data_IF_988773327545
#
_entry.id   IF_988773327545
#
_cell.length_a   1.000
_cell.length_b   1.000
_cell.length_c   1.000
_cell.angle_alpha   90.00
_cell.angle_beta   90.00
_cell.angle_gamma   90.00
#
_symmetry.space_group_name_H-M   'P 1'
#
loop_
_entity.id
_entity.type
_entity.pdbx_description
1 polymer ?
#
# COMPACT_ATOMS: atom_id res chain seq x y z
N UNK A 1 38.32 -29.36 70.26
CA UNK A 1 36.85 -28.96 70.26
C UNK A 1 36.55 -28.43 68.85
N UNK A 2 35.86 -28.91 68.11
CA UNK A 2 35.18 -28.67 66.42
C UNK A 2 36.49 -28.57 66.06
N UNK A 3 36.15 -29.36 64.53
CA UNK A 3 36.26 -29.42 63.11
C UNK A 3 34.99 -28.31 62.53
N UNK A 4 36.03 -27.89 61.27
CA UNK A 4 35.14 -27.48 60.36
C UNK A 4 36.00 -27.29 59.04
N UNK A 5 35.61 -28.23 58.39
CA UNK A 5 35.58 -28.92 56.93
C UNK A 5 35.12 -27.39 56.20
N UNK A 6 35.79 -27.27 54.87
CA UNK A 6 35.71 -27.06 53.73
C UNK A 6 34.34 -26.72 53.19
N UNK A 7 34.84 -25.58 51.95
CA UNK A 7 34.14 -25.07 50.84
C UNK A 7 35.42 -24.26 50.04
N UNK A 8 35.45 -25.52 48.81
CA UNK A 8 36.29 -24.59 47.56
C UNK A 8 34.03 -24.35 46.78
N UNK A 9 34.23 -22.87 46.64
CA UNK A 9 32.97 -22.59 45.47
C UNK A 9 33.83 -22.05 44.07
N UNK A 10 34.06 -22.69 43.07
CA UNK A 10 34.40 -22.24 41.82
C UNK A 10 33.29 -20.90 41.63
N UNK A 11 34.14 -19.75 41.58
CA UNK A 11 33.84 -18.79 40.75
C UNK A 11 33.44 -18.87 39.28
N UNK A 12 32.59 -19.37 38.57
CA UNK A 12 31.67 -19.86 37.52
C UNK A 12 31.55 -18.32 37.11
N UNK A 13 32.44 -17.50 36.37
CA UNK A 13 31.96 -16.70 35.45
C UNK A 13 30.96 -16.73 34.54
N UNK A 14 29.68 -16.40 35.14
CA UNK A 14 28.08 -16.40 34.26
C UNK A 14 28.46 -15.40 33.37
N UNK A 15 29.06 -15.73 32.22
CA UNK A 15 28.77 -14.55 30.82
C UNK A 15 27.58 -14.98 30.22
N UNK A 16 26.87 -14.27 31.03
CA UNK A 16 25.25 -13.75 31.00
C UNK A 16 25.82 -12.74 29.23
N UNK A 17 25.44 -14.09 28.19
CA UNK A 17 25.69 -13.47 26.63
C UNK A 17 23.99 -12.20 26.92
N UNK A 18 24.24 -11.23 27.36
CA UNK A 18 23.23 -9.82 26.24
C UNK A 18 23.33 -10.14 25.49
N UNK A 19 22.46 -11.20 24.51
CA UNK A 19 22.21 -10.54 23.20
C UNK A 19 21.43 -9.54 23.15
N UNK A 20 22.88 -8.33 22.49
CA UNK A 20 22.16 -6.69 22.07
C UNK A 20 21.04 -6.83 21.18
N UNK A 21 19.95 -6.79 21.33
CA UNK A 21 18.72 -6.76 20.40
C UNK A 21 18.81 -5.32 19.48
N UNK A 22 19.51 -6.02 18.30
CA UNK A 22 20.24 -5.03 17.30
C UNK A 22 18.93 -4.60 16.63
N UNK A 23 19.01 -3.21 16.55
CA UNK A 23 17.69 -2.65 16.03
C UNK A 23 18.00 -3.16 14.48
N UNK A 24 16.78 -3.78 13.93
CA UNK A 24 16.37 -3.70 12.95
C UNK A 24 15.67 -3.24 11.52
N UNK A 25 15.83 -2.82 10.94
CA UNK A 25 14.77 -2.11 9.57
C UNK A 25 14.15 -3.59 8.69
N UNK A 26 12.86 -3.43 8.82
CA UNK A 26 12.24 -4.27 8.14
C UNK A 26 11.30 -3.94 7.08
N UNK A 27 11.49 -4.52 5.50
CA UNK A 27 10.62 -3.98 4.40
C UNK A 27 9.56 -4.95 4.54
N UNK A 28 8.43 -3.90 4.62
CA UNK A 28 6.90 -4.45 4.84
C UNK A 28 6.37 -4.63 3.53
N UNK A 29 6.15 -5.60 3.24
CA UNK A 29 5.18 -5.47 1.31
C UNK A 29 3.71 -6.34 1.36
N UNK A 30 2.87 -5.19 1.76
CA UNK A 30 1.37 -5.28 1.75
C UNK A 30 0.62 -5.45 0.47
N UNK A 31 0.10 -6.47 0.45
CA UNK A 31 -0.44 -6.96 -1.19
C UNK A 31 -1.91 -5.94 -1.01
N UNK A 32 -2.56 -5.77 -2.33
CA UNK A 32 -3.41 -5.45 -2.56
C UNK A 32 -4.71 -6.34 -2.75
N UNK A 33 -5.48 -6.08 -4.10
CA UNK A 33 -6.42 -6.85 -4.32
C UNK A 33 -6.39 -8.34 -4.31
N UNK A 34 -6.82 -9.67 -4.17
CA UNK A 34 -6.76 -10.36 -4.58
C UNK A 34 -7.86 -11.60 -4.19
N UNK A 35 -8.27 -12.58 -4.62
CA UNK A 35 -9.14 -13.60 -4.53
C UNK A 35 -8.60 -14.78 -3.66
N UNK A 36 -7.19 -14.73 -3.10
CA UNK A 36 -6.78 -15.64 -2.57
C UNK A 36 -6.57 -15.32 -1.24
N UNK A 37 -6.42 -15.77 -0.16
CA UNK A 37 -6.52 -16.01 1.45
C UNK A 37 -4.55 -15.81 1.56
N UNK A 38 -4.41 -14.38 1.97
CA UNK A 38 -3.16 -14.29 2.01
C UNK A 38 -2.25 -14.21 3.08
N UNK A 39 -3.44 -14.40 3.86
CA UNK A 39 -3.30 -13.94 5.44
C UNK A 39 -2.47 -14.68 6.07
N UNK A 40 -1.25 -14.18 7.03
CA UNK A 40 -0.79 -15.05 7.44
C UNK A 40 -0.41 -14.77 9.67
N UNK A 41 0.28 -15.54 10.60
CA UNK A 41 0.08 -14.98 11.64
C UNK A 41 1.55 -13.89 11.82
N UNK A 42 1.02 -13.13 12.25
CA UNK A 42 2.67 -11.92 12.24
C UNK A 42 2.70 -11.49 13.68
N UNK A 43 3.24 -12.60 14.90
CA UNK A 43 3.25 -12.52 16.13
C UNK A 43 4.66 -12.56 16.53
N UNK A 44 5.65 -12.06 15.77
CA UNK A 44 7.30 -12.57 15.82
C UNK A 44 8.23 -11.60 14.62
N UNK A 45 9.16 -11.63 14.97
CA UNK A 45 9.93 -11.01 13.53
C UNK A 45 10.47 -11.58 12.73
N UNK A 46 10.07 -13.40 13.03
CA UNK A 46 10.40 -14.37 12.45
C UNK A 46 9.06 -14.72 11.08
N UNK A 47 8.18 -14.18 11.54
CA UNK A 47 6.70 -14.22 11.08
C UNK A 47 6.72 -13.67 9.64
N UNK A 48 6.54 -13.47 8.51
CA UNK A 48 6.11 -13.15 7.26
C UNK A 48 7.07 -12.96 5.98
N UNK A 49 7.94 -14.33 6.36
CA UNK A 49 9.19 -14.33 5.38
C UNK A 49 8.77 -14.84 3.86
N UNK A 50 7.69 -15.12 3.88
CA UNK A 50 7.24 -15.96 2.82
C UNK A 50 6.08 -15.53 1.92
N UNK A 51 6.30 -14.80 0.90
CA UNK A 51 4.97 -14.57 -0.23
C UNK A 51 3.84 -15.66 -0.20
N UNK A 52 2.76 -15.82 1.07
CA UNK A 52 2.06 -16.96 0.96
C UNK A 52 1.00 -16.80 -0.51
N UNK A 53 0.79 -18.35 -0.97
CA UNK A 53 -0.22 -17.77 -2.45
C UNK A 53 0.90 -16.82 -3.44
N UNK A 54 1.89 -16.73 -2.92
CA UNK A 54 2.63 -16.00 -4.39
C UNK A 54 2.22 -14.62 -4.98
N UNK A 55 1.59 -13.86 -3.83
CA UNK A 55 1.07 -12.41 -4.43
C UNK A 55 2.38 -11.34 -5.20
N UNK A 56 3.20 -11.49 -4.84
CA UNK A 56 4.21 -11.07 -5.01
C UNK A 56 5.28 -11.31 -6.26
N UNK A 57 4.97 -12.44 -6.74
CA UNK A 57 5.38 -13.73 -7.80
C UNK A 57 6.62 -13.11 -8.32
N UNK A 58 7.74 -13.16 -7.09
CA UNK A 58 9.25 -13.12 -7.14
C UNK A 58 10.01 -11.36 -7.50
N UNK A 59 8.75 -10.31 -7.39
CA UNK A 59 9.30 -9.26 -7.95
C UNK A 59 9.83 -8.68 -6.88
N UNK A 60 9.83 -9.48 -5.16
CA UNK A 60 10.58 -8.19 -4.41
C UNK A 60 11.90 -9.16 -3.94
N UNK A 61 13.20 -8.55 -4.78
CA UNK A 61 14.33 -9.05 -4.62
C UNK A 61 15.09 -7.92 -4.52
N UNK A 62 16.47 -8.41 -3.76
CA UNK A 62 17.34 -7.73 -3.75
C UNK A 62 17.42 -6.93 -2.12
N UNK A 63 16.81 -7.35 -1.17
CA UNK A 63 16.39 -6.50 -0.12
C UNK A 63 16.65 -7.60 1.44
N UNK A 64 17.03 -7.03 2.12
CA UNK A 64 17.16 -8.02 3.32
C UNK A 64 15.52 -7.59 4.24
N UNK A 65 15.03 -8.75 5.69
CA UNK A 65 14.73 -8.22 6.69
C UNK A 65 12.86 -8.18 5.39
N UNK A 66 12.66 -8.67 4.51
CA UNK A 66 11.57 -8.65 3.73
C UNK A 66 10.39 -9.15 4.87
N UNK A 67 9.07 -8.77 4.93
CA UNK A 67 8.00 -9.05 5.52
C UNK A 67 6.84 -8.94 5.04
N UNK A 68 6.35 -10.27 4.04
CA UNK A 68 4.94 -10.16 3.20
C UNK A 68 3.61 -10.20 4.42
N UNK A 69 2.94 -8.74 4.16
CA UNK A 69 1.64 -8.76 4.88
C UNK A 69 0.75 -8.90 4.09
N UNK A 70 0.08 -10.00 4.49
CA UNK A 70 -1.24 -10.39 3.72
C UNK A 70 -2.45 -10.38 4.49
N UNK A 71 -3.53 -10.21 4.03
CA UNK A 71 -5.42 -10.45 4.55
C UNK A 71 -5.78 -11.25 3.83
N UNK A 72 -7.19 -11.42 4.25
CA UNK A 72 -8.26 -11.94 3.53
C UNK A 72 -8.87 -11.05 2.73
N UNK A 73 -9.20 -10.60 1.56
CA UNK A 73 -10.29 -9.60 0.94
C UNK A 73 -11.55 -10.22 0.75
N UNK A 74 -11.90 -10.89 1.19
CA UNK A 74 -13.23 -11.35 1.26
C UNK A 74 -14.07 -11.10 3.09
N UNK A 75 -13.11 -10.55 3.56
CA UNK A 75 -13.41 -10.60 4.89
C UNK A 75 -14.56 -9.51 5.26
N UNK A 76 -15.65 -9.21 5.66
CA UNK A 76 -16.35 -8.24 5.97
C UNK A 76 -16.03 -7.20 6.60
N UNK A 77 -15.94 -5.97 5.59
CA UNK A 77 -15.57 -4.55 6.03
C UNK A 77 -14.42 -4.51 5.17
N UNK A 78 -13.97 -5.22 3.66
CA UNK A 78 -13.23 -5.13 3.11
C UNK A 78 -11.37 -4.55 3.12
N UNK A 79 -11.07 -3.85 2.55
CA UNK A 79 -9.98 -3.08 3.04
C UNK A 79 -10.26 -2.19 4.21
N UNK A 80 -11.56 -2.37 5.10
CA UNK A 80 -11.21 -1.45 6.56
C UNK A 80 -11.30 -3.08 7.34
N UNK A 81 -11.40 -3.69 7.25
CA UNK A 81 -11.58 -4.80 7.65
C UNK A 81 -10.68 -5.02 9.43
N UNK A 82 -11.34 -4.86 10.24
CA UNK A 82 -10.58 -5.16 11.67
C UNK A 82 -10.61 -7.00 11.93
N UNK A 83 -11.69 -7.16 11.84
CA UNK A 83 -11.69 -9.32 11.54
C UNK A 83 -10.98 -10.13 12.07
N UNK A 84 -11.05 -11.00 12.06
CA UNK A 84 -9.73 -11.80 12.23
C UNK A 84 -9.17 -12.35 10.69
N UNK A 85 -8.07 -11.99 9.90
CA UNK A 85 -7.55 -11.91 8.83
C UNK A 85 -8.18 -10.91 7.94
N UNK A 86 -8.77 -9.82 8.41
CA UNK A 86 -8.77 -8.63 7.68
C UNK A 86 -7.57 -7.56 7.66
N UNK A 87 -7.80 -6.77 6.46
CA UNK A 87 -7.07 -6.31 6.22
C UNK A 87 -6.17 -4.92 7.16
N UNK A 88 -7.05 -4.36 8.01
CA UNK A 88 -6.77 -3.90 8.90
C UNK A 88 -6.06 -4.46 10.25
N UNK A 89 -6.54 -5.55 10.74
CA UNK A 89 -5.79 -6.45 11.48
C UNK A 89 -4.81 -6.97 11.34
N UNK A 90 -4.31 -7.47 9.85
CA UNK A 90 -2.75 -7.78 9.54
C UNK A 90 -2.38 -6.73 9.45
N UNK A 91 -2.56 -5.41 9.00
CA UNK A 91 -1.80 -4.43 8.81
C UNK A 91 -1.28 -3.76 10.02
N UNK A 92 -1.86 -4.30 11.13
CA UNK A 92 -1.92 -3.15 12.56
C UNK A 92 -1.35 -5.02 13.02
N UNK A 93 -1.03 -6.15 13.18
CA UNK A 93 0.05 -6.77 13.36
C UNK A 93 1.52 -6.89 12.76
N UNK A 94 1.20 -6.77 11.46
CA UNK A 94 2.93 -6.41 11.05
C UNK A 94 3.25 -5.00 11.89
N UNK A 95 2.39 -3.76 11.98
CA UNK A 95 3.26 -2.36 12.24
C UNK A 95 3.63 -3.04 13.65
N UNK A 96 2.75 -3.63 14.90
CA UNK A 96 3.27 -3.68 16.39
C UNK A 96 4.70 -4.90 16.27
N UNK A 97 4.65 -5.39 15.41
CA UNK A 97 5.39 -6.54 16.15
C UNK A 97 7.05 -6.46 15.06
N UNK A 98 6.80 -5.01 13.79
CA UNK A 98 7.94 -5.22 12.49
C UNK A 98 8.52 -3.91 13.19
N UNK A 99 7.66 -2.69 13.67
CA UNK A 99 8.25 -0.70 13.86
C UNK A 99 8.05 -0.39 15.01
N UNK A 100 8.06 -1.59 15.78
CA UNK A 100 8.25 -1.19 17.18
C UNK A 100 9.62 -1.75 18.34
N UNK A 101 9.93 -1.76 19.41
CA UNK A 101 11.00 -1.91 20.14
C UNK A 101 12.48 -1.89 19.57
N UNK A 102 12.59 -0.55 18.89
CA UNK A 102 14.22 -0.44 18.63
C UNK A 102 14.09 -0.88 17.14
N UNK A 103 13.00 -1.46 16.61
CA UNK A 103 13.09 -1.84 15.04
C UNK A 103 12.38 -0.29 14.45
N UNK A 104 12.92 -0.30 13.02
CA UNK A 104 12.28 0.77 12.28
C UNK A 104 11.32 -0.35 10.90
N UNK A 105 10.49 0.52 10.07
CA UNK A 105 9.91 0.19 9.03
C UNK A 105 9.88 0.62 7.73
N UNK A 106 10.51 0.00 6.45
CA UNK A 106 10.23 0.97 5.22
C UNK A 106 9.00 0.11 5.01
N UNK A 107 7.57 0.33 4.42
CA UNK A 107 6.36 0.08 4.04
C UNK A 107 6.15 0.23 2.69
N UNK A 108 5.75 -1.02 1.53
CA UNK A 108 5.80 -0.41 0.54
C UNK A 108 4.48 -1.60 0.24
N UNK A 109 3.38 -1.01 -0.45
CA UNK A 109 2.08 -1.79 -0.83
C UNK A 109 1.80 -1.69 -2.09
N UNK A 110 1.18 -2.50 -2.54
CA UNK A 110 0.76 -2.26 -3.75
C UNK A 110 -1.14 -2.48 -4.37
N UNK A 111 -1.18 -1.76 -5.00
CA UNK A 111 -3.07 -1.75 -5.56
C UNK A 111 -3.67 -1.54 -4.60
N UNK A 112 -4.27 -2.14 -3.85
CA UNK A 112 -5.44 -2.33 -2.75
C UNK A 112 -5.20 -1.71 -1.17
N UNK A 113 -3.54 -2.36 -1.34
CA UNK A 113 -2.52 -2.42 -0.47
C UNK A 113 -2.37 -0.84 0.29
N UNK A 114 -2.17 -0.09 -0.62
CA UNK A 114 -2.25 1.51 -0.42
C UNK A 114 -3.54 1.95 0.07
N UNK A 115 -4.33 1.31 -0.28
CA UNK A 115 -5.80 1.80 0.60
C UNK A 115 -5.54 1.52 2.18
N UNK A 116 -4.83 0.60 1.76
CA UNK A 116 -5.20 -0.17 3.70
C UNK A 116 -4.27 0.15 4.19
N UNK A 117 -3.32 0.97 3.58
CA UNK A 117 -2.09 1.52 4.95
C UNK A 117 -2.63 3.05 4.70
N UNK A 118 -2.80 3.61 3.74
CA UNK A 118 -3.57 5.11 4.37
C UNK A 118 -4.47 5.51 4.88
N UNK A 119 -5.59 4.35 4.85
CA UNK A 119 -6.70 4.15 5.82
C UNK A 119 -6.17 4.26 7.61
N UNK A 120 -5.20 3.14 7.30
CA UNK A 120 -4.62 2.84 8.75
C UNK A 120 -4.15 3.97 9.23
N UNK A 121 -3.48 4.78 8.85
CA UNK A 121 -2.93 6.04 9.48
C UNK A 121 -3.63 6.99 9.51
N UNK A 122 -4.93 6.83 8.99
CA UNK A 122 -5.94 8.02 9.01
C UNK A 122 -6.87 7.46 10.30
N UNK A 123 -7.11 6.23 10.71
CA UNK A 123 -7.71 5.48 11.46
C UNK A 123 -7.20 5.89 12.71
N UNK A 124 -6.21 5.24 12.85
CA UNK A 124 -4.96 4.65 13.91
C UNK A 124 -3.81 5.35 13.94
N UNK A 125 -3.36 6.01 13.28
CA UNK A 125 -2.46 7.28 13.55
C UNK A 125 -0.91 6.05 13.44
N UNK A 126 0.11 6.90 13.39
CA UNK A 126 1.67 6.09 13.46
C UNK A 126 2.00 6.38 14.58
N UNK A 127 1.57 6.71 15.88
CA UNK A 127 1.83 6.84 17.25
C UNK A 127 2.82 6.16 18.00
N UNK A 128 4.02 5.68 18.21
CA UNK A 128 4.78 4.56 18.87
C UNK A 128 5.34 3.53 16.84
N UNK A 129 5.28 4.51 16.32
CA UNK A 129 5.97 3.35 15.05
C UNK A 129 7.04 3.95 14.68
N UNK A 130 8.13 3.40 14.56
CA UNK A 130 9.41 3.64 14.08
C UNK A 130 8.80 3.58 12.12
N UNK A 131 8.54 4.54 11.60
CA UNK A 131 8.13 4.53 10.28
C UNK A 131 9.34 5.53 9.69
N UNK A 132 10.48 4.60 8.27
CA UNK A 132 10.97 5.61 7.66
C UNK A 132 10.70 5.85 6.54
N UNK A 133 9.92 5.30 5.88
CA UNK A 133 9.20 5.21 4.08
C UNK A 133 7.81 4.40 4.79
N UNK A 134 7.26 5.21 3.28
CA UNK A 134 5.66 4.83 3.11
C UNK A 134 5.25 4.45 1.76
N UNK A 135 5.48 3.93 0.88
CA UNK A 135 5.69 4.06 -1.04
C UNK A 135 4.61 2.89 -1.25
N UNK A 136 3.57 4.00 -1.86
CA UNK A 136 1.91 3.43 -2.31
C UNK A 136 2.31 3.19 -3.86
N UNK A 137 2.56 1.74 -4.11
CA UNK A 137 3.05 1.76 -5.68
C UNK A 137 1.62 0.86 -6.09
N UNK A 138 1.36 1.65 -7.42
CA UNK A 138 0.34 1.73 -8.05
C UNK A 138 -1.18 1.73 -7.02
N UNK A 139 -1.32 2.78 -6.35
CA UNK A 139 -2.07 2.59 -5.09
C UNK A 139 -3.96 3.37 -5.35
N UNK A 140 -4.50 2.29 -4.65
CA UNK A 140 -6.08 2.49 -4.67
C UNK A 140 -6.32 3.38 -3.85
N UNK A 141 -5.92 4.05 -3.56
CA UNK A 141 -6.46 4.81 -1.99
C UNK A 141 -7.81 5.93 -2.80
N UNK A 142 -7.38 6.49 -4.11
CA UNK A 142 -7.83 7.02 -4.46
C UNK A 142 -9.46 6.18 -5.36
N UNK A 143 -9.28 5.23 -5.35
CA UNK A 143 -10.36 4.04 -5.78
C UNK A 143 -10.39 3.53 -7.32
N UNK A 144 -11.03 2.73 -7.77
CA UNK A 144 -11.21 2.52 -9.24
C UNK A 144 -12.22 2.45 -9.79
N UNK A 145 -12.52 2.72 -10.77
CA UNK A 145 -13.99 3.23 -11.55
C UNK A 145 -14.62 1.61 -11.47
N UNK A 146 -13.32 0.56 -12.13
CA UNK A 146 -13.94 -0.73 -12.33
C UNK A 146 -14.44 -1.39 -11.08
N UNK A 147 -14.18 -0.88 -9.57
CA UNK A 147 -14.89 -1.54 -8.84
C UNK A 147 -16.31 -0.65 -8.34
N UNK A 148 -16.88 0.33 -9.06
CA UNK A 148 -18.26 1.58 -9.32
C UNK A 148 -18.83 0.38 -10.72
N UNK A 149 -17.87 -0.14 -11.47
CA UNK A 149 -19.11 -1.40 -12.31
C UNK A 149 -19.22 -2.64 -12.18
N UNK A 150 -20.43 -2.78 -12.16
CA UNK A 150 -21.54 -4.16 -12.32
C UNK A 150 -20.45 -5.45 -12.43
N UNK A 151 -20.25 -6.05 -11.58
CA UNK A 151 -19.28 -7.46 -11.08
C UNK A 151 -19.12 -8.49 -12.26
N UNK A 152 -20.70 -8.06 -12.93
CA UNK A 152 -21.56 -9.44 -13.87
C UNK A 152 -20.71 -8.62 -15.49
N UNK A 153 -20.48 -7.46 -15.43
CA UNK A 153 -20.20 -6.61 -16.95
C UNK A 153 -18.57 -6.70 -16.75
N UNK A 154 -18.17 -6.77 -15.90
CA UNK A 154 -16.54 -7.12 -15.87
C UNK A 154 -16.32 -8.49 -15.76
N UNK A 155 -17.09 -9.33 -15.08
CA UNK A 155 -16.40 -11.20 -15.67
C UNK A 155 -16.61 -11.36 -16.55
N UNK A 156 -17.85 -10.08 -17.66
CA UNK A 156 -18.55 -10.91 -19.35
C UNK A 156 -17.10 -10.28 -20.26
N UNK A 157 -16.45 -9.65 -19.72
CA UNK A 157 -15.11 -9.01 -20.36
C UNK A 157 -13.96 -9.71 -20.12
N UNK A 158 -14.12 -10.94 -19.02
CA UNK A 158 -12.61 -11.65 -18.59
C UNK A 158 -11.93 -11.51 -17.64
N UNK A 159 -12.77 -10.23 -16.47
CA UNK A 159 -11.94 -9.52 -15.44
C UNK A 159 -12.64 -10.36 -14.20
N UNK A 160 -11.55 -11.20 -13.31
CA UNK A 160 -11.62 -11.53 -12.02
C UNK A 160 -12.27 -10.39 -11.14
N UNK A 161 -13.79 -10.32 -10.68
CA UNK A 161 -14.41 -9.13 -9.47
C UNK A 161 -14.36 -10.12 -7.99
N UNK A 162 -14.20 -9.61 -7.28
CA UNK A 162 -14.17 -10.15 -5.89
C UNK A 162 -15.82 -9.90 -5.39
N UNK A 163 -16.20 -8.62 -5.87
CA UNK A 163 -17.23 -8.70 -5.16
C UNK A 163 -17.56 -8.31 -3.90
N UNK A 164 -18.59 -7.69 -3.52
CA UNK A 164 -18.53 -7.36 -2.01
C UNK A 164 -17.56 -6.15 -1.44
N UNK A 165 -17.22 -6.49 -0.32
CA UNK A 165 -17.34 -5.56 0.64
C UNK A 165 -15.69 -4.59 0.65
N UNK A 166 -14.84 -5.76 -0.40
CA UNK A 166 -13.34 -4.90 -0.98
C UNK A 166 -13.50 -4.29 -1.80
N UNK A 167 -14.93 -4.48 -3.06
CA UNK A 167 -15.35 -4.00 -4.15
C UNK A 167 -15.50 -2.26 -3.50
N UNK A 168 -16.61 -2.54 -2.50
CA UNK A 168 -17.25 -1.40 -1.62
C UNK A 168 -16.02 -0.48 -1.36
N UNK A 169 -14.95 -0.80 -0.36
CA UNK A 169 -14.32 -0.54 -0.42
C UNK A 169 -13.17 0.56 -1.43
N UNK A 170 -12.99 -0.15 -2.45
CA UNK A 170 -12.28 0.30 -3.44
C UNK A 170 -12.67 1.00 -4.81
N UNK A 171 -14.27 1.31 -4.27
CA UNK A 171 -14.85 2.30 -5.28
C UNK A 171 -14.43 3.85 -4.81
N UNK A 172 -14.42 4.39 -6.13
CA UNK A 172 -13.89 5.73 -6.43
C UNK A 172 -14.69 6.29 -4.83
N UNK A 173 -16.35 6.00 -4.43
CA UNK A 173 -17.19 6.58 -3.26
C UNK A 173 -16.66 6.12 -1.97
N UNK A 174 -16.34 4.62 -2.49
CA UNK A 174 -15.64 3.80 -0.88
C UNK A 174 -14.33 4.40 -0.62
N UNK A 175 -13.40 4.56 -1.27
CA UNK A 175 -12.26 4.69 -1.21
C UNK A 175 -11.70 5.89 -0.50
N UNK A 176 -12.85 7.45 -0.88
CA UNK A 176 -12.84 8.79 -1.05
C UNK A 176 -13.55 9.44 0.40
N UNK A 177 -14.28 8.32 1.18
CA UNK A 177 -15.16 7.93 1.94
C UNK A 177 -14.74 8.80 3.60
N UNK A 178 -12.92 9.23 3.69
CA UNK A 178 -12.52 9.89 4.66
C UNK A 178 -11.51 10.54 4.42
N UNK A 179 -10.82 11.66 5.08
CA UNK A 179 -10.13 12.97 5.07
C UNK A 179 -8.71 12.08 5.20
N UNK A 180 -8.21 11.69 3.65
CA UNK A 180 -7.20 11.69 3.27
C UNK A 180 -5.68 12.57 3.39
N UNK A 181 -6.18 14.24 3.78
CA UNK A 181 -5.46 15.03 4.29
C UNK A 181 -4.32 14.34 6.01
N UNK A 182 -5.42 13.40 6.55
CA UNK A 182 -4.73 12.79 7.74
C UNK A 182 -4.51 11.92 7.92
N UNK A 183 -2.92 11.48 7.85
CA UNK A 183 -2.06 10.36 7.54
C UNK A 183 -1.39 10.13 9.06
N UNK A 184 -1.78 10.51 10.07
CA UNK A 184 -0.66 9.89 11.62
C UNK A 184 0.51 11.14 11.44
N UNK A 185 0.53 12.12 10.69
CA UNK A 185 1.76 12.96 9.98
C UNK A 185 3.01 12.24 9.35
N UNK A 186 2.38 11.04 8.19
CA UNK A 186 3.66 10.84 7.81
C UNK A 186 2.97 11.22 6.20
N UNK A 187 4.20 11.42 5.59
CA UNK A 187 4.27 11.50 4.09
C UNK A 187 3.84 10.22 3.68
N UNK A 188 3.77 10.13 2.51
CA UNK A 188 2.90 8.71 2.03
C UNK A 188 3.30 9.38 0.22
N UNK A 189 4.46 8.31 0.10
CA UNK A 189 5.27 8.54 -1.39
C UNK A 189 4.68 8.24 -2.06
N UNK A 190 4.34 8.30 -3.47
CA UNK A 190 3.32 7.16 -4.24
C UNK A 190 4.24 7.04 -5.65
N UNK A 191 4.06 5.86 -6.45
CA UNK A 191 4.59 5.34 -7.69
C UNK A 191 3.47 5.47 -8.60
N UNK A 192 3.12 5.83 -9.71
CA UNK A 192 2.11 5.66 -10.73
C UNK A 192 3.02 5.11 -12.10
N UNK A 193 2.47 4.04 -12.40
CA UNK A 193 2.44 3.96 -14.14
C UNK A 193 1.38 3.92 -14.93
N UNK A 194 1.61 4.23 -16.45
CA UNK A 194 0.30 4.61 -17.60
C UNK A 194 0.39 3.77 -18.86
N UNK A 195 1.41 2.12 -18.41
CA UNK A 195 0.96 1.03 -19.66
C UNK A 195 -0.76 0.65 -18.72
N UNK A 196 -1.13 -0.05 -19.78
CA UNK A 196 -2.51 -0.71 -20.00
C UNK A 196 -2.08 -2.20 -19.39
N UNK A 197 -2.39 -3.00 -18.38
CA UNK A 197 -2.89 -3.96 -18.56
C UNK A 197 -3.64 -4.51 -18.97
N UNK A 198 -4.19 -6.00 -19.50
CA UNK A 198 -5.01 -6.44 -19.67
C UNK A 198 -5.35 -5.87 -21.28
N UNK A 199 -4.76 -6.01 -22.42
CA UNK A 199 -4.41 -5.60 -23.43
C UNK A 199 -4.95 -4.22 -23.54
N UNK A 200 -5.20 -3.09 -22.47
CA UNK A 200 -6.43 -1.52 -23.00
C UNK A 200 -7.72 -2.09 -22.69
N UNK A 201 -8.29 -3.38 -22.10
CA UNK A 201 -9.43 -3.68 -21.98
C UNK A 201 -10.39 -2.41 -21.40
N UNK A 202 -9.46 -2.48 -19.99
CA UNK A 202 -10.09 -1.39 -18.88
C UNK A 202 -9.96 -0.45 -18.90
N UNK A 203 -9.20 0.21 -20.40
CA UNK A 203 -9.15 1.64 -20.64
C UNK A 203 -9.98 2.37 -20.68
N UNK A 204 -11.53 2.02 -21.54
CA UNK A 204 -12.25 2.68 -22.20
C UNK A 204 -13.33 2.84 -20.72
N UNK A 205 -13.03 1.98 -19.44
CA UNK A 205 -13.69 2.26 -17.99
C UNK A 205 -13.02 3.40 -17.04
N UNK A 206 -12.25 3.82 -17.67
CA UNK A 206 -11.24 4.53 -16.80
C UNK A 206 -10.88 6.06 -17.34
N UNK A 207 -11.42 7.32 -16.78
CA UNK A 207 -11.09 8.38 -16.77
C UNK A 207 -9.67 8.70 -17.18
N UNK A 208 -9.31 9.32 -18.32
CA UNK A 208 -8.25 9.20 -18.64
C UNK A 208 -6.64 8.55 -18.73
N UNK A 209 -5.70 9.13 -18.36
CA UNK A 209 -4.76 8.14 -18.51
C UNK A 209 -4.62 7.53 -17.38
N UNK A 210 -4.07 5.84 -17.40
CA UNK A 210 -4.54 4.89 -16.70
C UNK A 210 -3.53 3.54 -16.99
N UNK A 211 -3.00 2.76 -15.50
CA UNK A 211 -2.54 1.59 -15.36
C UNK A 211 -2.78 0.82 -15.88
N UNK A 212 -4.40 0.25 -16.17
CA UNK A 212 -5.06 -0.84 -17.05
C UNK A 212 -5.88 -1.22 -15.94
N UNK A 213 -5.70 -0.37 -14.36
CA UNK A 213 -6.34 -1.01 -13.38
C UNK A 213 -7.09 0.66 -12.59
N UNK A 214 -6.03 1.84 -12.72
CA UNK A 214 -6.83 2.83 -11.88
C UNK A 214 -6.55 4.26 -12.81
N UNK A 215 -7.37 4.97 -12.79
CA UNK A 215 -7.00 6.52 -13.52
C UNK A 215 -6.03 7.46 -12.62
N UNK A 216 -5.79 7.67 -13.81
CA UNK A 216 -4.72 9.26 -12.95
C UNK A 216 -5.19 10.26 -11.79
N UNK A 217 -6.50 10.08 -12.09
CA UNK A 217 -7.29 11.28 -10.72
C UNK A 217 -6.72 9.80 -9.35
N UNK A 218 -6.58 9.08 -9.08
CA UNK A 218 -6.02 7.69 -7.99
C UNK A 218 -4.36 7.66 -8.18
N UNK A 219 -3.90 7.28 -9.45
CA UNK A 219 -2.38 6.97 -9.35
C UNK A 219 -1.56 8.28 -8.74
N UNK A 220 -1.81 9.92 -9.51
CA UNK A 220 -1.38 11.17 -8.68
C UNK A 220 -2.56 11.38 -7.49
N UNK A 221 -3.40 11.04 -7.05
CA UNK A 221 -3.38 11.13 -5.86
C UNK A 221 -4.50 12.58 -5.49
N UNK A 222 -4.97 12.88 -6.51
CA UNK A 222 -6.07 14.36 -6.53
C UNK A 222 -7.33 13.77 -5.73
N UNK A 223 -7.50 14.94 -5.29
CA UNK A 223 -8.80 15.28 -4.35
C UNK A 223 -10.07 15.18 -4.83
N UNK A 224 -10.21 14.67 -6.43
CA UNK A 224 -11.61 14.38 -6.84
C UNK A 224 -11.39 13.64 -8.03
N UNK A 225 -12.53 12.64 -8.02
CA UNK A 225 -12.44 11.96 -9.74
C UNK A 225 -12.35 13.12 -10.62
N UNK A 226 -11.76 13.05 -11.45
CA UNK A 226 -11.67 13.27 -12.97
C UNK A 226 -10.73 12.82 -14.42
N UNK A 227 -10.81 13.07 -14.85
CA UNK A 227 -10.90 12.70 -16.87
C UNK A 227 -9.17 13.27 -16.18
N UNK A 228 -7.93 13.04 -16.30
CA UNK A 228 -6.79 13.64 -16.37
C UNK A 228 -6.18 12.97 -17.25
N UNK A 229 -5.67 13.72 -18.45
CA UNK A 229 -5.10 13.06 -19.90
C UNK A 229 -3.70 13.17 -19.42
N UNK A 230 -3.03 13.84 -18.79
CA UNK A 230 -1.50 13.86 -18.35
C UNK A 230 -0.61 12.74 -17.13
N UNK A 231 0.66 12.95 -17.29
CA UNK A 231 1.19 12.34 -16.44
C UNK A 231 1.59 12.61 -15.14
N UNK A 232 1.48 11.81 -13.92
CA UNK A 232 1.64 12.11 -12.76
C UNK A 232 2.73 12.80 -12.67
N UNK A 233 2.63 14.30 -12.49
CA UNK A 233 4.21 14.80 -12.08
C UNK A 233 4.70 14.75 -11.09
N UNK A 234 6.02 14.42 -10.53
CA UNK A 234 6.85 14.50 -9.64
C UNK A 234 6.41 15.46 -8.44
N UNK A 235 6.41 15.37 -7.38
CA UNK A 235 6.15 16.12 -6.27
C UNK A 235 4.58 15.49 -5.33
N UNK A 236 4.16 17.43 -4.72
CA UNK A 236 2.75 17.36 -4.06
C UNK A 236 2.03 18.17 -4.93
N UNK A 237 2.81 18.57 -5.70
CA UNK A 237 2.47 20.37 -6.83
C UNK A 237 0.69 19.78 -7.33
N UNK A 238 -0.08 20.49 -7.80
CA UNK A 238 -1.00 20.60 -8.58
C UNK A 238 -0.64 20.30 -10.04
N UNK A 239 -1.59 19.41 -10.86
CA UNK A 239 -1.48 18.47 -12.10
C UNK A 239 -2.16 19.97 -12.84
N UNK A 240 -1.66 20.56 -13.79
CA UNK A 240 -2.34 21.55 -14.61
C UNK A 240 -2.28 20.95 -16.31
N UNK A 241 -3.53 21.15 -17.23
CA UNK A 241 -3.58 20.53 -18.04
C UNK A 241 -4.46 21.63 -19.18
N UNK A 242 -3.72 21.90 -20.35
CA UNK A 242 -4.36 23.05 -21.45
C UNK A 242 -5.18 22.01 -22.57
N UNK A 243 -6.57 22.96 -22.83
CA UNK A 243 -6.77 22.47 -23.46
C UNK A 243 -7.55 23.64 -24.27
N UNK A 244 -7.55 23.45 -25.61
CA UNK A 244 -8.14 24.34 -26.55
C UNK A 244 -9.74 24.40 -26.35
N UNK A 245 -10.41 26.05 -25.95
CA UNK A 245 -10.96 26.77 -25.88
C UNK A 245 -11.60 28.15 -26.57
N UNK A 246 -13.02 28.46 -26.54
CA UNK A 246 -13.27 29.90 -26.89
C UNK A 246 -13.98 29.80 -28.69
N UNK A 247 -14.42 30.64 -29.21
CA UNK A 247 -15.09 30.23 -30.60
C UNK A 247 -13.77 30.13 -31.63
N UNK A 248 -14.47 28.96 -32.05
CA UNK A 248 -13.39 28.08 -32.96
C UNK A 248 -12.01 27.39 -32.17
N UNK A 249 -12.39 27.24 -31.18
CA UNK A 249 -11.19 26.64 -30.29
C UNK A 249 -9.57 27.11 -30.51
N UNK A 250 -9.58 28.82 -31.05
CA UNK A 250 -8.63 29.26 -30.78
C UNK A 250 -7.98 29.83 -29.69
N UNK A 251 -8.77 29.53 -28.59
CA UNK A 251 -7.84 29.87 -27.25
C UNK A 251 -7.27 28.55 -26.60
N UNK A 252 -6.29 28.57 -25.47
CA UNK A 252 -5.41 27.85 -24.45
C UNK A 252 -6.30 28.38 -23.34
N UNK A 253 -6.89 27.20 -22.68
CA UNK A 253 -8.06 27.53 -21.54
C UNK A 253 -7.08 26.34 -20.66
N UNK A 254 -7.21 26.30 -18.74
CA UNK A 254 -6.82 25.26 -18.31
C UNK A 254 -7.36 24.58 -17.38
N UNK A 255 -6.99 23.74 -16.99
CA UNK A 255 -7.56 23.03 -15.89
C UNK A 255 -6.39 22.60 -14.85
N UNK A 256 -6.87 22.86 -13.93
CA UNK A 256 -5.70 22.57 -12.38
C UNK A 256 -6.37 21.85 -11.45
N UNK A 257 -6.00 20.74 -11.44
CA UNK A 257 -5.93 19.41 -10.28
C UNK A 257 -5.46 19.57 -9.02
N UNK A 258 -5.56 19.28 -8.27
CA UNK A 258 -5.48 19.38 -6.59
C UNK A 258 -4.82 17.96 -5.99
N UNK A 259 -4.16 17.74 -5.30
CA UNK A 259 -3.92 16.60 -4.67
C UNK A 259 -4.23 16.78 -3.42
N UNK A 260 -4.32 15.25 -2.59
CA UNK A 260 -4.20 15.15 -1.18
C UNK A 260 -2.61 15.84 -0.48
N UNK A 261 -2.73 16.76 0.54
CA UNK A 261 -1.66 17.14 0.74
C UNK A 261 -0.32 16.08 1.39
N UNK A 262 -0.62 15.25 2.09
CA UNK A 262 0.35 14.73 2.16
C UNK A 262 0.62 13.18 1.58
N UNK A 263 0.53 13.85 0.06
CA UNK A 263 0.65 12.33 -0.60
C UNK A 263 1.79 13.31 -1.84
N UNK A 264 2.69 12.60 -2.05
CA UNK A 264 3.98 12.90 -2.80
C UNK A 264 4.26 11.82 -3.85
N UNK A 265 4.22 12.20 -5.35
CA UNK A 265 4.65 10.88 -6.46
C UNK A 265 6.66 11.37 -6.34
N UNK A 266 7.16 9.85 -6.48
CA UNK A 266 8.54 10.12 -6.27
C UNK A 266 8.83 9.57 -7.81
N UNK A 267 7.68 8.52 -8.15
CA UNK A 267 8.12 7.95 -9.46
C UNK A 267 7.26 8.08 -10.11
N UNK A 268 7.34 8.12 -11.52
CA UNK A 268 6.52 8.00 -12.78
C UNK A 268 7.26 7.20 -13.38
N UNK A 269 6.66 6.02 -13.77
CA UNK A 269 6.95 5.14 -15.15
C UNK A 269 5.72 4.71 -16.22
N UNK A 270 5.82 5.24 -17.89
CA UNK A 270 5.01 5.67 -18.64
C UNK A 270 4.70 3.96 -19.35
N UNK A 271 5.96 3.24 -19.21
CA UNK A 271 5.84 2.05 -19.78
C UNK A 271 5.22 0.70 -18.37
N UNK A 272 5.03 1.46 -16.96
CA UNK A 272 4.73 0.32 -16.22
C UNK A 272 3.04 0.44 -16.26
N UNK A 273 2.91 -0.83 -16.17
CA UNK A 273 1.19 -1.53 -15.89
C UNK A 273 1.04 -1.62 -14.50
N UNK A 274 -0.28 -1.50 -14.25
CA UNK A 274 -0.40 -2.17 -12.61
C UNK A 274 0.18 -2.77 -11.85
N UNK A 275 -0.02 -4.64 -12.54
CA UNK A 275 0.95 -5.28 -12.28
C UNK A 275 2.77 -5.33 -12.26
N UNK A 276 3.55 -4.46 -13.26
CA UNK A 276 4.79 -4.08 -13.55
C UNK A 276 5.65 -3.16 -11.91
N UNK A 277 4.17 -2.59 -11.52
CA UNK A 277 4.73 -1.46 -10.77
C UNK A 277 4.94 -2.24 -9.09
N UNK A 278 4.58 -3.35 -8.95
CA UNK A 278 5.22 -3.85 -7.72
C UNK A 278 6.74 -4.45 -7.86
N UNK A 279 7.60 -3.56 -8.68
CA UNK A 279 9.29 -3.28 -8.80
C UNK A 279 9.03 -2.14 -8.50
N UNK A 280 8.50 -1.16 -8.20
CA UNK A 280 8.26 0.22 -8.01
C UNK A 280 9.39 0.62 -6.34
N UNK A 281 9.45 -0.16 -5.35
CA UNK A 281 10.10 -0.26 -4.43
C UNK A 281 11.65 0.28 -4.49
N UNK A 282 12.30 -0.04 -5.50
CA UNK A 282 13.62 0.30 -6.13
C UNK A 282 13.97 1.54 -6.47
#
# INVERSE_FOLDING_TARGET
MRNLMIASVMALFGMVFAESASAATYNLFVHGRSGDNHCQSLTSTASGQTDYRNYWGGSVTGLSNVRYVGFDGTKSGGAYSWSSCGAQSQFHAALNTFCRNGNSCKIYTHSTGGLVAAYYFYAVGSSGLNILDVRLMANASGGSELADFSTSYLAWLGFDTLGGNLDESVSTGGARSWNHNYTGGLVLDTTSGEASDYFGVTSPLLPGEDDGVLANHTLCDVNKVATIDRSCPIGNGSIRESYACGFLWLSTCYKTYYRWSNYYTVLMRSSSTHGTSKTHYR
#
